data_IF_827977754472
#
_entry.id   IF_827977754472
#
_cell.length_a   1.000
_cell.length_b   1.000
_cell.length_c   1.000
_cell.angle_alpha   90.00
_cell.angle_beta   90.00
_cell.angle_gamma   90.00
#
_symmetry.space_group_name_H-M   'P 1'
#
loop_
_entity.id
_entity.type
_entity.pdbx_description
1 polymer ?
#
# COMPACT_ATOMS: atom_id res chain seq x y z
N UNK A 1 -6.78 13.40 10.49
CA UNK A 1 -6.83 12.26 9.04
C UNK A 1 -6.63 11.12 9.84
N UNK A 2 -7.80 10.31 9.22
CA UNK A 2 -7.26 8.75 9.47
C UNK A 2 -6.05 7.93 9.18
N UNK A 3 -5.64 7.18 9.84
CA UNK A 3 -3.97 6.50 10.35
C UNK A 3 -4.06 5.23 9.12
N UNK A 4 -5.82 5.25 8.67
CA UNK A 4 -5.45 4.32 7.50
C UNK A 4 -5.52 4.64 6.38
N UNK A 5 -4.72 4.16 5.21
CA UNK A 5 -4.13 3.64 4.08
C UNK A 5 -4.98 3.18 3.03
N UNK A 6 -5.72 3.49 1.94
CA UNK A 6 -5.99 2.40 1.32
C UNK A 6 -4.99 2.02 0.46
N UNK A 7 -4.90 0.41 -0.03
CA UNK A 7 -4.05 0.22 -0.91
C UNK A 7 -3.93 0.47 -2.14
N UNK A 8 -5.20 0.90 -2.64
CA UNK A 8 -5.39 1.37 -3.89
C UNK A 8 -4.32 2.67 -4.34
N UNK A 9 -4.38 3.75 -3.31
CA UNK A 9 -3.05 4.60 -2.74
C UNK A 9 -1.79 4.01 -3.31
N UNK A 10 -1.56 2.86 -2.65
CA UNK A 10 0.19 2.76 -2.73
C UNK A 10 -0.10 1.86 -4.40
N UNK A 11 -0.55 1.52 -4.90
CA UNK A 11 -0.86 0.67 -5.97
C UNK A 11 -0.99 1.80 -7.28
N UNK A 12 -1.53 2.69 -7.20
CA UNK A 12 -0.82 3.69 -7.91
C UNK A 12 0.28 4.79 -7.60
N UNK A 13 0.38 4.83 -6.87
CA UNK A 13 1.77 5.09 -6.43
C UNK A 13 3.14 4.20 -6.92
N UNK A 14 3.03 3.29 -6.60
CA UNK A 14 3.57 1.99 -7.49
C UNK A 14 4.15 2.11 -9.28
N UNK A 15 2.66 2.13 -9.85
CA UNK A 15 2.18 2.44 -10.89
C UNK A 15 3.13 3.69 -11.38
N UNK A 16 2.77 5.08 -10.91
CA UNK A 16 3.56 5.98 -10.87
C UNK A 16 5.47 5.90 -11.41
N UNK A 17 5.71 5.41 -10.64
CA UNK A 17 7.39 4.60 -10.06
C UNK A 17 7.92 3.75 -11.51
N UNK A 18 6.89 2.76 -11.80
CA UNK A 18 7.11 1.99 -12.72
C UNK A 18 7.09 2.47 -13.95
N UNK A 19 6.09 3.56 -14.59
CA UNK A 19 6.11 4.29 -15.87
C UNK A 19 7.60 5.48 -15.69
N UNK A 20 7.68 6.17 -14.66
CA UNK A 20 8.87 7.03 -14.71
C UNK A 20 9.93 6.39 -14.51
N UNK A 21 10.39 5.24 -14.22
CA UNK A 21 11.58 4.34 -14.21
C UNK A 21 11.70 3.72 -15.24
N UNK A 22 11.03 3.33 -16.15
CA UNK A 22 10.86 2.98 -17.40
C UNK A 22 11.22 3.78 -18.53
N UNK A 23 10.32 5.09 -18.24
CA UNK A 23 11.36 6.05 -19.19
C UNK A 23 12.31 6.83 -19.47
N UNK A 24 12.57 6.85 -17.53
CA UNK A 24 13.84 7.00 -17.89
C UNK A 24 14.96 6.46 -18.27
N UNK A 25 15.17 4.97 -17.99
CA UNK A 25 15.49 4.04 -18.73
C UNK A 25 15.73 4.38 -20.14
N UNK A 26 14.24 4.93 -20.96
CA UNK A 26 14.35 4.96 -22.18
C UNK A 26 14.87 5.79 -23.05
N UNK A 27 15.12 6.52 -21.98
CA UNK A 27 15.95 7.89 -22.27
C UNK A 27 17.13 8.30 -21.74
N UNK A 28 18.00 7.34 -21.26
CA UNK A 28 19.49 7.28 -20.66
C UNK A 28 20.36 6.63 -21.88
N UNK A 29 21.67 7.59 -21.99
CA UNK A 29 22.61 7.25 -22.89
C UNK A 29 23.11 6.04 -22.68
N UNK A 30 23.76 5.02 -23.86
CA UNK A 30 24.45 3.60 -23.10
C UNK A 30 25.37 4.31 -21.96
N UNK A 31 25.59 3.01 -21.44
CA UNK A 31 27.01 3.48 -20.40
C UNK A 31 26.53 4.60 -19.47
N UNK A 32 25.70 4.86 -18.50
CA UNK A 32 25.51 5.59 -17.91
C UNK A 32 25.29 5.14 -16.65
N UNK A 33 25.84 5.32 -15.37
CA UNK A 33 26.52 4.57 -14.61
C UNK A 33 24.78 4.58 -13.25
N UNK A 34 24.03 5.02 -13.64
CA UNK A 34 23.35 5.56 -12.64
C UNK A 34 21.87 4.46 -13.14
N UNK A 35 21.83 3.70 -14.43
CA UNK A 35 21.23 2.56 -15.61
C UNK A 35 20.72 1.96 -14.44
N UNK A 36 21.88 1.22 -13.39
CA UNK A 36 21.36 0.20 -13.10
C UNK A 36 20.84 0.73 -11.78
N UNK A 37 21.08 1.42 -10.63
CA UNK A 37 20.35 1.86 -9.83
C UNK A 37 18.65 2.43 -10.21
N UNK A 38 18.38 2.90 -11.74
CA UNK A 38 17.25 3.17 -12.06
C UNK A 38 16.23 1.45 -12.76
N UNK A 39 16.88 0.39 -12.98
CA UNK A 39 17.00 -0.34 -12.76
C UNK A 39 16.54 -1.47 -11.48
N UNK A 40 17.04 -1.33 -10.53
CA UNK A 40 16.82 -1.88 -9.37
C UNK A 40 15.77 -1.29 -8.63
N UNK A 41 15.22 -0.08 -8.77
CA UNK A 41 14.32 0.64 -8.32
C UNK A 41 12.93 0.48 -9.37
N UNK A 42 13.17 -0.09 -10.36
CA UNK A 42 12.13 -0.75 -11.25
C UNK A 42 11.67 -2.22 -10.74
N UNK A 43 12.88 -3.09 -10.86
CA UNK A 43 12.80 -4.18 -10.33
C UNK A 43 11.81 -4.55 -8.89
N UNK A 44 12.23 -3.35 -7.90
CA UNK A 44 11.86 -3.61 -6.84
C UNK A 44 10.21 -2.72 -6.85
N UNK A 45 10.00 -2.17 -7.67
CA UNK A 45 8.18 -1.47 -7.38
C UNK A 45 7.63 -2.65 -8.06
N UNK A 46 8.58 -3.06 -9.51
CA UNK A 46 7.26 -4.41 -10.18
C UNK A 46 6.84 -5.79 -8.79
N UNK A 47 8.07 -5.71 -8.15
CA UNK A 47 7.92 -7.04 -6.88
C UNK A 47 6.66 -6.37 -6.07
N UNK A 48 6.75 -5.19 -5.64
CA UNK A 48 6.05 -4.88 -4.90
C UNK A 48 4.47 -4.82 -5.26
N UNK A 49 4.02 -4.52 -6.94
CA UNK A 49 3.16 -4.71 -7.54
C UNK A 49 2.56 -5.89 -7.74
N UNK A 50 3.22 -6.93 -7.79
CA UNK A 50 3.51 -8.18 -7.82
C UNK A 50 2.53 -8.92 -6.39
N UNK A 51 3.56 -8.50 -5.54
CA UNK A 51 2.85 -8.73 -4.39
C UNK A 51 1.81 -8.22 -3.69
N UNK A 52 1.10 -7.29 -4.24
CA UNK A 52 -0.13 -6.40 -4.30
C UNK A 52 -1.44 -7.13 -5.02
N UNK A 53 -0.92 -7.42 -5.90
CA UNK A 53 -1.87 -8.43 -7.01
C UNK A 53 -2.04 -9.60 -6.66
N UNK A 54 -1.55 -10.19 -5.61
CA UNK A 54 -1.72 -11.43 -4.91
C UNK A 54 -3.35 -11.29 -3.88
N UNK A 55 -3.42 -10.23 -3.74
CA UNK A 55 -4.69 -10.32 -2.91
C UNK A 55 -6.04 -10.03 -2.96
N UNK A 56 -6.69 -10.88 -2.64
CA UNK A 56 -8.21 -11.12 -3.06
C UNK A 56 -9.32 -9.94 -3.38
N UNK A 57 -8.71 -8.77 -2.32
CA UNK A 57 -9.21 -7.75 -1.95
C UNK A 57 -8.60 -6.43 -1.46
N UNK A 58 -8.94 -5.45 -1.75
CA UNK A 58 -8.06 -3.82 -1.50
C UNK A 58 -7.79 -4.06 -0.14
N UNK A 59 -6.57 -4.66 0.93
CA UNK A 59 -6.74 -4.12 2.05
C UNK A 59 -6.34 -2.66 2.49
N UNK A 60 -6.50 -2.37 3.97
CA UNK A 60 -6.63 -1.38 4.20
C UNK A 60 -4.88 -1.41 5.27
N UNK A 61 -4.58 -0.39 5.33
CA UNK A 61 -3.11 -0.29 5.76
C UNK A 61 -2.58 0.61 6.90
N UNK A 62 -3.04 0.18 8.31
CA UNK A 62 -2.54 1.03 8.94
C UNK A 62 -0.87 1.65 9.10
N UNK A 63 -1.18 2.82 9.31
CA UNK A 63 0.06 3.80 9.20
C UNK A 63 0.95 4.67 10.70
N UNK A 64 -0.29 4.37 11.30
CA UNK A 64 0.23 4.81 12.69
C UNK A 64 1.04 3.92 14.21
N UNK A 65 1.51 4.61 14.81
CA UNK A 65 2.58 4.32 15.89
C UNK A 65 1.65 3.18 16.29
N UNK A 66 2.33 2.12 17.22
CA UNK A 66 2.01 0.99 17.75
C UNK A 66 1.94 -0.28 17.86
N UNK A 67 2.09 -1.44 18.30
CA UNK A 67 1.99 -2.84 17.73
C UNK A 67 0.85 -3.49 17.26
N UNK A 68 0.72 -4.79 16.44
CA UNK A 68 -0.09 -5.02 15.99
C UNK A 68 -1.28 -5.37 16.63
N UNK A 69 -1.00 -5.57 18.10
CA UNK A 69 -1.90 -6.37 19.01
C UNK A 69 -2.90 -4.60 19.54
N UNK A 70 -1.74 -3.75 19.32
CA UNK A 70 -3.07 -1.89 20.07
C UNK A 70 -3.58 -2.12 18.85
N UNK A 71 -3.18 -2.20 17.71
CA UNK A 71 -4.24 -2.06 16.41
C UNK A 71 -5.39 -3.15 16.36
N UNK A 72 -4.95 -4.18 16.90
CA UNK A 72 -5.97 -5.05 17.25
C UNK A 72 -7.38 -4.93 18.16
N UNK A 73 -7.13 -4.24 19.44
CA UNK A 73 -7.45 -3.94 20.12
C UNK A 73 -8.25 -2.42 20.30
N UNK A 74 -7.87 -1.75 19.45
CA UNK A 74 -8.84 -0.24 18.93
C UNK A 74 -9.61 -0.80 17.73
N UNK A 75 -9.75 -1.79 16.41
CA UNK A 75 -10.29 -2.26 15.80
C UNK A 75 -11.76 -3.09 16.45
N UNK A 76 -10.95 -3.45 17.66
CA UNK A 76 -11.94 -4.26 18.26
C UNK A 76 -13.43 -3.36 19.06
N UNK A 77 -12.45 -2.70 19.73
CA UNK A 77 -13.01 -1.62 20.58
C UNK A 77 -13.99 -0.81 19.34
N UNK A 78 -13.58 -0.39 18.09
CA UNK A 78 -15.20 0.44 17.53
C UNK A 78 -16.15 -0.50 16.68
N UNK A 79 -15.59 -1.78 16.82
CA UNK A 79 -16.62 -2.72 16.49
C UNK A 79 -17.74 -2.68 17.40
N UNK A 80 -17.39 -3.21 18.68
CA UNK A 80 -18.42 -2.79 19.69
C UNK A 80 -18.93 -1.84 19.70
N UNK A 81 -18.29 -0.70 19.83
CA UNK A 81 -19.42 0.76 19.86
C UNK A 81 -20.13 0.68 18.93
N UNK A 82 -19.64 0.42 17.43
CA UNK A 82 -21.30 0.28 16.39
C UNK A 82 -22.05 -0.59 16.72
N UNK A 83 -21.85 -1.68 17.22
CA UNK A 83 -22.79 -2.70 17.56
C UNK A 83 -23.93 -1.65 18.62
N UNK A 84 -23.44 -1.44 19.26
CA UNK A 84 -24.33 -0.34 20.36
C UNK A 84 -24.36 0.60 20.03
N UNK A 85 -24.27 1.09 19.01
CA UNK A 85 -25.11 2.39 18.40
C UNK A 85 -25.85 1.99 17.34
N UNK A 86 -25.92 0.41 16.96
CA UNK A 86 -27.17 0.43 15.95
C UNK A 86 -27.85 -0.97 16.87
N UNK A 87 -29.20 -0.04 16.99
CA UNK A 87 -30.60 -0.84 17.35
C UNK A 87 -30.99 -2.42 16.38
N UNK A 88 -30.03 -2.28 15.13
CA UNK A 88 -30.74 -3.29 14.32
C UNK A 88 -30.34 -4.54 14.43
N UNK A 89 -29.24 -5.14 15.36
CA UNK A 89 -28.30 -6.23 15.97
C UNK A 89 -28.75 -6.70 17.34
N UNK A 90 -30.24 -6.13 17.81
CA UNK A 90 -30.65 -7.45 19.15
C UNK A 90 -32.07 -7.58 18.71
N UNK A 91 -31.95 -9.03 17.78
CA UNK A 91 -33.10 -10.14 17.56
C UNK A 91 -32.24 -10.98 17.27
#
# INVERSE_FOLDING_TARGET
MSRFLRVGFISDRIGDIIEASSLLLERMDEGDERAETVRDILAMANEVRDFLSRWSSEPIIYTGAGTTDDVIRMLDSLITEARQRSPAYMD
#
